data_IF_389726291721
#
_entry.id   IF_389726291721
#
_cell.length_a   1.000
_cell.length_b   1.000
_cell.length_c   1.000
_cell.angle_alpha   90.00
_cell.angle_beta   90.00
_cell.angle_gamma   90.00
#
_symmetry.space_group_name_H-M   'P 1'
#
loop_
_entity.id
_entity.type
_entity.pdbx_description
1 polymer ?
#
# COMPACT_ATOMS: atom_id res chain seq x y z
N UNK A 1 -1.08 3.48 -12.62
CA UNK A 1 -1.66 2.83 -11.55
C UNK A 1 -2.25 4.16 -10.51
N UNK A 2 -3.02 4.22 -9.57
CA UNK A 2 -2.96 5.31 -8.77
C UNK A 2 -2.72 4.51 -6.94
N UNK A 3 -1.64 5.65 -6.71
CA UNK A 3 -1.16 5.17 -5.16
C UNK A 3 -2.33 4.62 -4.19
N UNK A 4 -3.73 5.46 -4.19
CA UNK A 4 -4.49 5.16 -3.88
C UNK A 4 -5.23 4.03 -3.82
N UNK A 5 -5.36 3.32 -4.95
CA UNK A 5 -6.22 2.17 -5.67
C UNK A 5 -4.57 0.76 -5.25
N UNK A 6 -3.13 1.10 -5.54
CA UNK A 6 -2.19 0.01 -4.59
C UNK A 6 -2.13 -0.50 -2.97
N UNK A 7 -2.46 1.39 -2.45
CA UNK A 7 -2.82 1.40 -1.01
C UNK A 7 -3.74 0.61 -0.86
N UNK A 8 -5.31 0.51 -1.29
CA UNK A 8 -6.23 -0.58 -1.02
C UNK A 8 -6.41 -1.43 -1.30
N UNK A 9 -5.42 -2.32 -2.28
CA UNK A 9 -5.06 -3.54 -2.56
C UNK A 9 -3.79 -4.03 -1.20
N UNK A 10 -3.30 -2.70 -0.87
CA UNK A 10 -2.15 -3.28 0.72
C UNK A 10 -2.91 -3.42 1.52
N UNK A 11 -4.39 -2.99 1.90
CA UNK A 11 -4.64 -3.18 3.21
C UNK A 11 -5.71 -4.03 3.47
N UNK A 12 -6.19 -4.59 2.01
CA UNK A 12 -6.73 -5.91 2.01
C UNK A 12 -5.85 -7.13 1.68
N UNK A 13 -4.95 -6.82 1.48
CA UNK A 13 -3.48 -7.45 1.55
C UNK A 13 -3.22 -7.67 3.30
N UNK A 14 -2.77 -7.29 3.98
CA UNK A 14 -2.73 -6.97 5.14
C UNK A 14 -3.93 -7.63 6.18
N UNK A 15 -5.39 -7.35 5.63
CA UNK A 15 -6.45 -7.40 6.83
C UNK A 15 -6.47 -9.30 6.21
N UNK A 16 -6.30 -9.78 4.93
CA UNK A 16 -6.71 -10.96 4.66
C UNK A 16 -5.67 -11.78 5.08
N UNK A 17 -4.15 -11.40 5.29
CA UNK A 17 -3.14 -11.92 5.24
C UNK A 17 -2.30 -12.48 4.53
N UNK A 18 -1.95 -12.07 3.51
CA UNK A 18 -1.54 -11.96 2.10
C UNK A 18 -0.56 -11.37 1.52
N UNK A 19 -0.34 -10.03 2.41
CA UNK A 19 0.54 -9.17 2.61
C UNK A 19 0.91 -8.79 4.17
N UNK A 20 2.45 -8.57 3.84
CA UNK A 20 3.38 -8.21 5.09
C UNK A 20 3.50 -6.57 5.11
N UNK A 21 4.00 -6.28 6.69
CA UNK A 21 4.24 -5.15 6.83
C UNK A 21 5.99 -4.58 5.81
N UNK A 22 6.86 -5.48 5.62
CA UNK A 22 7.83 -5.29 4.53
C UNK A 22 7.69 -5.03 3.23
N UNK A 23 6.71 -5.81 2.07
CA UNK A 23 6.06 -5.51 1.13
C UNK A 23 5.48 -4.45 1.06
N UNK A 24 4.60 -3.43 1.91
CA UNK A 24 4.72 -2.46 1.85
C UNK A 24 5.18 -1.23 2.34
N UNK A 25 6.31 -1.75 3.21
CA UNK A 25 7.41 -0.83 3.29
C UNK A 25 8.69 -0.38 2.27
N UNK A 26 8.85 -1.64 1.50
CA UNK A 26 9.55 -1.85 0.22
C UNK A 26 8.85 -1.18 -0.94
N UNK A 27 7.62 -1.33 -1.12
CA UNK A 27 6.95 -0.43 -1.95
C UNK A 27 6.69 0.91 -1.82
N UNK A 28 6.91 1.59 -0.61
CA UNK A 28 7.05 2.79 -0.35
C UNK A 28 8.18 3.32 -0.51
N UNK A 29 9.34 2.58 -0.28
CA UNK A 29 10.45 3.10 -0.79
C UNK A 29 11.07 3.24 -2.36
N UNK A 30 10.11 2.35 -3.20
CA UNK A 30 10.28 2.32 -4.65
C UNK A 30 9.33 3.63 -4.85
N UNK A 31 8.15 4.01 -4.82
CA UNK A 31 7.47 5.07 -4.66
C UNK A 31 8.26 6.74 -4.36
N UNK A 32 9.17 6.62 -3.67
CA UNK A 32 10.08 7.35 -2.83
C UNK A 32 11.08 7.52 -4.03
N UNK A 33 12.11 6.17 -4.39
CA UNK A 33 12.90 6.54 -5.36
C UNK A 33 12.04 7.37 -6.87
N UNK A 34 11.03 6.48 -7.18
CA UNK A 34 10.23 6.84 -8.56
C UNK A 34 9.48 8.03 -8.39
N UNK A 35 8.95 9.03 -7.48
CA UNK A 35 7.96 10.07 -7.02
C UNK A 35 9.08 11.30 -7.64
N UNK A 36 8.72 12.33 -8.30
CA UNK A 36 9.33 13.61 -8.27
C UNK A 36 9.18 14.39 -7.56
N UNK A 37 8.45 13.59 -6.58
CA UNK A 37 8.38 15.03 -4.84
C UNK A 37 7.85 13.33 -4.06
N UNK A 38 8.35 13.46 -2.85
CA UNK A 38 8.24 12.66 -1.53
C UNK A 38 7.13 13.65 -1.12
N UNK A 39 6.27 12.95 -0.65
CA UNK A 39 5.05 13.21 0.32
C UNK A 39 5.46 12.28 1.50
N UNK A 40 4.54 13.12 2.75
CA UNK A 40 4.95 12.74 3.82
C UNK A 40 4.63 11.33 4.25
N UNK A 41 3.12 10.61 3.74
CA UNK A 41 2.59 9.41 3.65
C UNK A 41 3.69 8.20 3.15
N UNK A 42 4.69 8.50 2.65
CA UNK A 42 5.70 7.48 1.81
C UNK A 42 6.74 7.24 3.00
N UNK A 43 6.90 8.23 3.65
CA UNK A 43 8.02 8.65 4.31
C UNK A 43 7.41 7.89 5.50
N UNK A 44 6.30 8.13 5.88
CA UNK A 44 5.43 7.47 7.24
C UNK A 44 5.41 5.82 6.86
N UNK A 45 5.06 5.44 5.98
CA UNK A 45 5.28 3.83 5.40
C UNK A 45 6.75 3.30 5.56
N UNK A 46 7.34 3.85 5.01
CA UNK A 46 9.25 3.33 4.56
C UNK A 46 9.81 3.78 5.93
N UNK A 47 8.98 3.95 6.57
CA UNK A 47 9.78 4.08 8.56
C UNK A 47 9.37 3.20 9.29
N UNK A 48 8.62 3.00 8.92
CA UNK A 48 7.53 1.74 9.69
C UNK A 48 8.63 0.47 10.47
N UNK A 49 8.43 -0.24 11.13
CA UNK A 49 9.08 -1.58 11.66
C UNK A 49 8.64 -3.01 10.89
N UNK A 50 9.04 -3.93 10.77
CA UNK A 50 8.40 -5.23 10.14
C UNK A 50 7.37 -5.87 10.18
N UNK A 51 7.11 -5.53 11.53
CA UNK A 51 6.37 -5.99 12.84
C UNK A 51 4.91 -5.18 13.18
N UNK A 52 5.54 -3.70 12.33
CA UNK A 52 4.31 -2.59 12.78
C UNK A 52 2.91 -2.82 11.65
N UNK A 53 2.30 -4.04 11.39
CA UNK A 53 1.25 -4.54 10.31
C UNK A 53 0.32 -3.55 11.03
N UNK A 54 -0.47 -2.84 11.85
CA UNK A 54 -1.40 -1.83 12.30
C UNK A 54 -1.48 -0.46 11.88
N UNK A 55 0.13 0.02 12.36
CA UNK A 55 0.51 1.30 12.17
C UNK A 55 0.89 1.31 10.31
N UNK A 56 0.78 0.58 10.02
CA UNK A 56 1.53 0.39 8.29
C UNK A 56 -0.04 0.28 7.55
N UNK A 57 -1.04 -0.15 8.24
CA UNK A 57 -2.20 -0.40 7.69
C UNK A 57 -3.38 1.06 8.36
N UNK A 58 -2.82 1.68 9.25
CA UNK A 58 -3.42 3.28 9.48
C UNK A 58 -2.33 4.44 8.17
N UNK A 59 -1.31 4.22 7.82
CA UNK A 59 -0.51 5.24 7.07
C UNK A 59 -1.27 5.05 6.07
N UNK A 60 -1.69 3.43 5.54
CA UNK A 60 -1.71 3.31 3.91
C UNK A 60 -3.64 4.08 4.03
N UNK A 61 -4.26 3.79 5.09
CA UNK A 61 -5.84 4.84 4.62
C UNK A 61 -5.74 6.31 4.62
N UNK A 62 -4.38 6.64 5.26
CA UNK A 62 -4.30 8.55 5.39
C UNK A 62 -3.72 8.63 3.60
N UNK A 63 -3.61 7.85 2.63
CA UNK A 63 -3.07 7.79 1.33
C UNK A 63 -3.98 8.74 0.34
N UNK A 64 -3.71 9.86 0.02
CA UNK A 64 -4.99 10.68 -0.52
C UNK A 64 -5.19 10.17 -2.17
N UNK A 65 -6.36 10.44 -2.82
CA UNK A 65 -6.96 9.81 -4.11
C UNK A 65 -8.06 8.73 -3.89
N UNK A 66 -8.65 8.52 -5.17
CA UNK A 66 -9.59 7.70 -5.55
C UNK A 66 -9.51 6.11 -5.45
N UNK A 67 -9.76 5.44 -4.89
CA UNK A 67 -9.74 4.06 -5.23
C UNK A 67 -10.37 3.50 -6.82
N UNK A 68 -9.40 3.71 -7.56
CA UNK A 68 -10.22 2.23 -8.75
C UNK A 68 -10.34 1.13 -8.68
N UNK A 69 -12.03 0.88 -8.27
CA UNK A 69 -12.58 -0.47 -8.09
C UNK A 69 -11.63 -1.32 -9.04
N UNK A 70 -12.42 -0.90 -10.53
CA UNK A 70 -11.81 -1.90 -11.57
C UNK A 70 -10.55 -2.79 -11.52
N UNK A 71 -8.91 -1.60 -11.51
CA UNK A 71 -8.29 -1.83 -11.48
C UNK A 71 -7.68 -2.75 -9.82
N UNK A 72 -8.41 -2.32 -9.07
CA UNK A 72 -7.96 -3.19 -7.56
C UNK A 72 -8.48 -4.78 -7.67
N UNK A 73 -10.14 -4.54 -8.71
CA UNK A 73 -10.42 -6.27 -8.64
C UNK A 73 -9.55 -7.17 -9.73
N UNK A 74 -8.70 -6.10 -10.44
CA UNK A 74 -7.79 -6.91 -11.45
C UNK A 74 -6.83 -7.41 -10.75
N UNK A 75 -6.08 -6.63 -9.70
CA UNK A 75 -5.41 -6.92 -9.02
C UNK A 75 -5.69 -7.75 -8.06
N UNK A 76 -6.68 -8.52 -7.03
CA UNK A 76 -6.45 -9.25 -6.29
C UNK A 76 -7.19 -10.61 -7.37
N UNK A 77 -7.86 -10.47 -8.77
CA UNK A 77 -7.74 -11.33 -9.02
C UNK A 77 -7.00 -12.14 -9.91
N UNK A 78 -5.76 -11.11 -10.27
CA UNK A 78 -4.40 -11.85 -10.34
C UNK A 78 -3.48 -12.23 -9.41
N UNK A 79 -4.35 -11.96 -7.92
CA UNK A 79 -3.57 -12.59 -6.84
C UNK A 79 -4.13 -13.84 -6.34
N UNK A 80 -5.16 -14.22 -6.98
CA UNK A 80 -6.58 -15.30 -6.46
C UNK A 80 -7.27 -15.17 -5.48
N UNK A 81 -7.57 -14.10 -4.97
CA UNK A 81 -8.23 -13.72 -4.04
C UNK A 81 -9.53 -12.73 -4.21
N UNK A 82 -9.85 -13.03 -5.48
CA UNK A 82 -11.10 -12.47 -6.24
C UNK A 82 -11.84 -13.35 -6.60
#
# INVERSE_FOLDING_TARGET
>A
MNYRTKAEYYIQGITKGFVDAPEVIAWADEVIVEAEKTEDWMLDISTCGPDDRLVVLSHLNTIPGEVDQAALAELLKAKGVA
#
